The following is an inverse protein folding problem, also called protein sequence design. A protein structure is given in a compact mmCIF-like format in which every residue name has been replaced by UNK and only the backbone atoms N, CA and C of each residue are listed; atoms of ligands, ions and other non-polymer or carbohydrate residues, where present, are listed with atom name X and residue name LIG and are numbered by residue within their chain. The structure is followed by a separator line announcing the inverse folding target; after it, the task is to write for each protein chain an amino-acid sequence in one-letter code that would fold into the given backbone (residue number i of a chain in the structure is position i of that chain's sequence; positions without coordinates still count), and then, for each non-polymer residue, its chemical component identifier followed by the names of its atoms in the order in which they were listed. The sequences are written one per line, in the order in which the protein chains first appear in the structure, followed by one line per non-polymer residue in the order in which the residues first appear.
data_IF_875398149972
#
_entry.id   IF_875398149972
#
_cell.length_a   1.000
_cell.length_b   1.000
_cell.length_c   1.000
_cell.angle_alpha   90.00
_cell.angle_beta   90.00
_cell.angle_gamma   90.00
#
_symmetry.space_group_name_H-M   'P 1'
#
loop_
_entity.id
_entity.type
_entity.pdbx_description
1 polymer ?
#
# COMPACT_ATOMS: atom_id res chain seq x y z
N UNK A 1 -13.20 -9.93 -21.05
CA UNK A 1 -12.32 -8.46 -21.64
C UNK A 1 -12.81 -8.13 -22.98
N UNK A 2 -12.38 -6.89 -23.26
CA UNK A 2 -11.92 -7.09 -24.63
C UNK A 2 -10.68 -6.93 -25.23
N UNK A 3 -10.56 -7.40 -26.34
CA UNK A 3 -9.03 -7.90 -26.76
C UNK A 3 -7.82 -6.70 -26.63
N UNK A 4 -8.38 -5.45 -26.81
CA UNK A 4 -7.49 -4.49 -26.95
C UNK A 4 -6.98 -4.23 -24.91
N UNK A 5 -8.30 -4.44 -23.87
CA UNK A 5 -7.74 -4.52 -22.67
C UNK A 5 -6.84 -5.42 -22.36
N UNK A 6 -7.18 -7.10 -22.83
CA UNK A 6 -6.05 -7.86 -22.65
C UNK A 6 -4.58 -7.44 -23.17
N UNK A 7 -5.09 -6.79 -24.05
CA UNK A 7 -3.04 -6.46 -24.80
C UNK A 7 -2.59 -5.65 -23.68
N UNK A 8 -3.09 -4.36 -23.18
CA UNK A 8 -3.09 -3.68 -22.43
C UNK A 8 -2.45 -4.33 -21.12
N UNK A 9 -3.19 -5.09 -20.44
CA UNK A 9 -2.45 -6.07 -19.70
C UNK A 9 -1.51 -7.00 -19.55
N UNK A 10 -1.28 -7.09 -20.96
CA UNK A 10 -0.30 -8.10 -21.10
C UNK A 10 1.26 -7.07 -21.33
N UNK A 11 1.02 -5.69 -21.41
CA UNK A 11 1.98 -4.84 -21.78
C UNK A 11 2.79 -4.00 -20.17
N UNK A 12 1.29 -4.18 -19.29
CA UNK A 12 1.68 -3.74 -18.02
C UNK A 12 2.34 -4.82 -17.16
N UNK A 13 2.41 -6.04 -17.56
CA UNK A 13 2.67 -7.07 -16.75
C UNK A 13 4.45 -7.40 -17.72
N UNK A 14 4.41 -6.97 -18.74
CA UNK A 14 5.86 -6.79 -19.16
C UNK A 14 6.75 -5.52 -18.55
N UNK A 15 6.11 -4.40 -18.67
CA UNK A 15 6.68 -3.01 -18.11
C UNK A 15 6.91 -3.25 -16.80
N UNK A 16 6.47 -3.99 -15.95
CA UNK A 16 6.23 -4.28 -14.37
C UNK A 16 7.52 -5.00 -14.27
N UNK A 17 7.73 -6.31 -15.23
CA UNK A 17 8.71 -7.20 -14.77
C UNK A 17 9.98 -6.26 -14.94
N UNK A 18 10.22 -5.51 -16.18
CA UNK A 18 10.80 -4.95 -16.03
C UNK A 18 11.34 -3.11 -15.27
N UNK A 19 10.93 -3.27 -15.16
CA UNK A 19 10.87 -1.88 -14.13
C UNK A 19 11.21 -2.58 -12.76
N UNK A 20 10.76 -3.58 -11.78
CA UNK A 20 11.44 -4.34 -10.52
C UNK A 20 12.89 -4.61 -11.27
N UNK A 21 13.10 -5.44 -12.32
CA UNK A 21 14.32 -6.43 -12.51
C UNK A 21 15.38 -5.21 -12.71
N UNK A 22 15.31 -4.54 -13.64
CA UNK A 22 16.59 -3.67 -14.02
C UNK A 22 16.20 -2.41 -13.36
N UNK A 23 15.17 -1.78 -12.69
CA UNK A 23 14.74 -0.49 -12.36
C UNK A 23 13.77 0.79 -13.68
N UNK A 24 13.11 1.32 -12.86
CA UNK A 24 12.15 2.27 -13.65
C UNK A 24 13.30 3.11 -15.07
N UNK A 25 14.21 3.65 -14.23
CA UNK A 25 15.32 4.59 -15.19
C UNK A 25 15.87 4.01 -16.01
N UNK A 26 16.19 2.87 -15.57
CA UNK A 26 17.23 1.89 -16.71
C UNK A 26 16.56 0.91 -17.60
N UNK A 27 15.13 0.90 -17.60
CA UNK A 27 14.23 0.85 -18.47
C UNK A 27 14.05 1.74 -19.79
N UNK A 28 14.31 1.01 -20.68
CA UNK A 28 13.57 2.26 -22.51
C UNK A 28 12.05 1.49 -22.81
N UNK A 29 11.25 2.44 -23.50
CA UNK A 29 10.51 1.97 -24.18
C UNK A 29 10.59 1.10 -25.19
N UNK A 30 11.88 1.28 -26.18
CA UNK A 30 12.31 0.37 -27.12
C UNK A 30 12.50 -1.14 -26.39
N UNK A 31 12.93 -1.16 -25.37
CA UNK A 31 13.05 -2.95 -24.68
C UNK A 31 11.92 -2.67 -24.26
N UNK A 32 10.65 -2.39 -23.80
CA UNK A 32 9.63 -2.78 -23.86
C UNK A 32 8.95 -3.55 -24.79
N UNK A 33 8.95 -2.07 -26.24
CA UNK A 33 8.50 -2.86 -27.14
C UNK A 33 8.88 -4.31 -27.63
N UNK A 34 10.52 -4.57 -27.43
CA UNK A 34 11.07 -5.44 -28.38
C UNK A 34 10.84 -7.12 -27.40
N UNK A 35 10.66 -6.78 -26.25
CA UNK A 35 9.51 -8.25 -25.52
C UNK A 35 8.42 -8.06 -25.48
N UNK A 36 7.71 -6.92 -25.68
CA UNK A 36 6.30 -7.47 -25.88
C UNK A 36 6.19 -8.00 -27.42
N UNK A 37 6.82 -7.52 -28.21
CA UNK A 37 6.80 -7.61 -29.83
C UNK A 37 5.80 -7.62 -30.61
N UNK A 38 5.31 -5.52 -30.20
CA UNK A 38 4.55 -5.16 -31.11
C UNK A 38 5.58 -3.99 -31.90
N UNK A 39 4.81 -3.16 -32.26
CA UNK A 39 4.93 -1.83 -33.47
C UNK A 39 5.18 -0.78 -32.14
N UNK A 40 6.35 -0.14 -32.30
CA UNK A 40 6.07 1.53 -31.42
C UNK A 40 4.81 1.78 -31.65
N UNK A 41 4.46 2.03 -32.73
CA UNK A 41 2.47 3.17 -33.14
C UNK A 41 1.88 1.68 -32.07
N UNK A 42 1.70 0.65 -31.73
CA UNK A 42 1.05 0.22 -30.59
C UNK A 42 1.23 -0.01 -29.56
N UNK A 43 2.30 0.52 -28.80
CA UNK A 43 2.57 0.84 -27.47
C UNK A 43 1.96 2.36 -27.40
N UNK A 44 2.02 3.15 -28.13
CA UNK A 44 2.08 4.87 -27.81
C UNK A 44 0.30 4.83 -28.36
N UNK A 45 -0.50 3.89 -28.46
CA UNK A 45 -1.50 4.04 -28.72
C UNK A 45 -2.39 3.62 -27.50
N UNK A 46 -1.95 2.86 -26.82
CA UNK A 46 -2.31 2.53 -25.26
C UNK A 46 -1.53 3.07 -23.77
N UNK A 47 -0.30 3.76 -23.98
CA UNK A 47 0.80 4.60 -23.35
C UNK A 47 1.58 6.21 -23.62
N UNK A 48 0.96 6.77 -23.78
CA UNK A 48 1.13 8.04 -23.90
C UNK A 48 3.01 8.39 -23.73
N UNK A 49 3.19 7.66 -22.83
CA UNK A 49 4.58 8.10 -22.00
C UNK A 49 4.81 6.95 -21.79
N UNK A 50 6.54 6.85 -21.11
CA UNK A 50 6.76 5.79 -20.27
C UNK A 50 6.41 5.92 -18.58
N UNK A 51 6.08 7.24 -17.87
CA UNK A 51 5.69 8.00 -17.04
C UNK A 51 4.52 7.48 -16.84
N UNK A 52 3.08 7.74 -18.00
CA UNK A 52 1.67 7.25 -18.18
C UNK A 52 2.06 5.61 -17.84
N UNK A 53 2.81 4.73 -18.50
CA UNK A 53 2.93 2.98 -18.34
C UNK A 53 2.99 2.56 -16.88
N UNK A 54 4.13 3.66 -16.22
CA UNK A 54 4.18 3.97 -14.57
C UNK A 54 3.46 3.67 -14.10
N UNK A 55 2.88 4.66 -14.24
CA UNK A 55 1.32 5.47 -13.21
C UNK A 55 0.43 4.12 -13.34
N UNK A 56 0.27 3.29 -14.44
CA UNK A 56 -0.41 2.45 -14.61
C UNK A 56 -0.23 1.16 -14.08
N UNK A 57 1.11 1.14 -14.40
CA UNK A 57 1.40 -0.40 -13.18
C UNK A 57 1.49 0.19 -12.06
N UNK A 58 1.51 0.99 -11.06
CA UNK A 58 1.76 1.31 -9.64
C UNK A 58 0.14 1.37 -9.26
N UNK A 59 -1.03 2.00 -10.32
CA UNK A 59 -2.53 1.55 -9.86
C UNK A 59 -3.11 0.37 -10.28
N UNK A 60 -2.37 -0.62 -10.92
CA UNK A 60 -2.84 -2.21 -11.02
C UNK A 60 -2.29 -2.77 -9.92
N UNK A 61 -1.25 -2.52 -9.13
CA UNK A 61 -0.75 -2.90 -8.09
C UNK A 61 -2.01 -2.71 -6.73
N UNK A 62 -2.07 -1.82 -6.81
CA UNK A 62 -2.19 -1.02 -5.86
C UNK A 62 -3.82 -1.60 -5.62
N UNK A 63 -4.56 -1.84 -6.85
CA UNK A 63 -6.42 -1.94 -6.58
C UNK A 63 -6.38 -3.56 -6.75
N UNK A 64 -5.30 -4.04 -6.38
CA UNK A 64 -4.81 -5.51 -5.88
C UNK A 64 -5.19 -5.65 -4.63
N UNK A 65 -4.31 -4.79 -3.62
CA UNK A 65 -4.24 -4.55 -2.42
C UNK A 65 -5.66 -3.75 -1.72
N UNK A 66 -5.65 -2.94 -2.61
CA UNK A 66 -7.34 -2.43 -1.92
C UNK A 66 -8.63 -3.03 -1.98
N UNK A 67 -8.39 -4.25 -3.31
CA UNK A 67 -10.03 -5.50 -3.31
C UNK A 67 -9.62 -6.39 -1.87
N UNK A 68 -8.11 -6.85 -2.13
CA UNK A 68 -8.15 -7.56 -0.63
C UNK A 68 -8.73 -6.93 0.77
N UNK A 69 -7.94 -5.41 1.22
CA UNK A 69 -8.48 -5.13 2.29
C UNK A 69 -9.97 -5.11 2.21
N UNK A 70 -10.65 -4.72 0.25
CA UNK A 70 -12.04 -4.78 1.17
C UNK A 70 -12.99 -5.85 1.57
N UNK A 71 -12.45 -6.80 0.88
CA UNK A 71 -12.64 -8.24 1.14
C UNK A 71 -12.86 -8.16 2.67
N UNK A 72 -11.87 -8.07 3.07
CA UNK A 72 -11.50 -7.71 4.73
C UNK A 72 -12.86 -7.31 5.69
N UNK A 73 -13.14 -6.07 5.04
CA UNK A 73 -13.84 -5.00 5.53
C UNK A 73 -15.55 -5.40 5.74
N UNK A 74 -15.74 -6.81 4.63
CA UNK A 74 -17.16 -7.52 4.54
C UNK A 74 -17.12 -8.85 5.33
N UNK A 75 -16.15 -8.89 6.28
CA UNK A 75 -15.65 -10.22 7.08
C UNK A 75 -16.72 -9.56 8.26
N UNK A 76 -17.24 -10.73 8.83
CA UNK A 76 -18.15 -10.60 10.28
C UNK A 76 -17.22 -10.54 11.55
N UNK A 77 -16.21 -9.57 11.25
CA UNK A 77 -14.95 -9.11 12.44
C UNK A 77 -15.29 -8.16 12.98
N UNK A 78 -14.92 -7.78 14.43
CA UNK A 78 -14.48 -6.72 15.12
C UNK A 78 -14.26 -5.32 14.21
N UNK A 79 -14.35 -4.36 14.44
CA UNK A 79 -13.15 -2.93 14.16
C UNK A 79 -12.00 -3.23 14.18
N UNK A 80 -11.34 -3.60 15.64
CA UNK A 80 -10.41 -3.46 15.72
C UNK A 80 -9.38 -4.98 14.94
N UNK A 81 -9.86 -5.71 14.76
CA UNK A 81 -9.63 -7.16 13.84
C UNK A 81 -9.52 -6.72 12.30
N UNK A 82 -10.49 -5.52 11.78
CA UNK A 82 -11.12 -5.17 10.40
C UNK A 82 -9.40 -3.91 10.13
N UNK A 83 -9.12 -3.32 11.38
CA UNK A 83 -7.63 -2.43 11.43
C UNK A 83 -6.89 -3.32 11.02
N UNK A 84 -6.62 -4.27 11.85
CA UNK A 84 -5.59 -5.47 11.94
C UNK A 84 -5.41 -6.14 10.56
N UNK A 85 -6.69 -6.19 10.20
CA UNK A 85 -6.65 -6.83 8.71
C UNK A 85 -6.02 -6.06 7.83
N UNK A 86 -7.01 -4.88 7.59
CA UNK A 86 -7.06 -4.15 6.38
C UNK A 86 -5.20 -3.45 6.03
N UNK A 87 -4.30 -3.38 7.72
CA UNK A 87 -2.91 -2.79 7.67
C UNK A 87 -2.03 -4.08 7.58
N UNK A 88 -2.48 -5.22 7.36
CA UNK A 88 -1.49 -6.55 7.40
C UNK A 88 -1.87 -6.30 6.06
N UNK A 89 -2.66 -6.57 4.81
CA UNK A 89 -3.00 -7.00 3.65
C UNK A 89 -2.38 -5.69 3.04
N UNK A 90 -1.70 -5.03 3.44
CA UNK A 90 -0.93 -3.45 2.89
C UNK A 90 0.36 -3.94 2.61
N UNK A 91 0.82 -5.16 3.45
CA UNK A 91 2.15 -5.95 3.41
C UNK A 91 2.27 -6.71 2.35
N UNK A 92 3.18 -6.48 1.45
CA UNK A 92 3.55 -7.38 0.05
C UNK A 92 3.52 -8.90 0.60
N UNK A 93 2.67 -9.26 -0.38
CA UNK A 93 2.51 -11.15 0.54
C UNK A 93 3.87 -11.53 -0.08
N UNK A 94 4.38 -12.76 0.96
CA UNK A 94 5.44 -13.69 1.45
C UNK A 94 5.85 -14.41 -0.46
N UNK A 95 4.95 -14.15 -1.37
CA UNK A 95 5.24 -14.71 -2.29
C UNK A 95 6.42 -14.16 -3.18
N UNK A 96 6.39 -12.87 -2.98
CA UNK A 96 7.06 -12.05 -3.72
C UNK A 96 8.09 -10.92 -3.09
N UNK A 97 8.67 -11.81 -1.82
CA UNK A 97 10.37 -10.74 -1.22
C UNK A 97 11.37 -10.33 -2.22
N UNK A 98 11.55 -10.90 -3.47
CA UNK A 98 12.27 -10.71 -4.58
C UNK A 98 11.84 -9.03 -4.75
N UNK A 99 10.09 -9.40 -4.66
CA UNK A 99 9.70 -7.69 -5.60
C UNK A 99 9.60 -6.82 -4.48
N UNK A 100 9.26 -6.90 -2.85
CA UNK A 100 10.01 -5.98 -2.32
C UNK A 100 11.60 -5.60 -2.19
N UNK A 101 12.34 -6.29 -2.02
CA UNK A 101 13.93 -6.29 -2.24
C UNK A 101 14.05 -5.34 -3.59
N UNK A 102 13.59 -5.35 -4.42
CA UNK A 102 13.60 -4.47 -5.85
C UNK A 102 12.94 -3.41 -5.68
N UNK A 103 11.93 -3.44 -5.46
CA UNK A 103 11.47 -1.92 -4.86
C UNK A 103 11.90 -0.94 -3.76
N UNK A 104 12.72 -1.71 -2.95
CA UNK A 104 13.93 -1.13 -2.14
C UNK A 104 14.95 -0.38 -2.30
N UNK A 105 15.15 -0.96 -3.85
CA UNK A 105 16.53 -0.88 -4.86
C UNK A 105 16.66 1.00 -4.99
N UNK A 106 17.90 1.61 -4.88
CA UNK A 106 18.15 2.64 -5.21
C UNK A 106 17.41 3.07 -6.98
N UNK A 107 17.33 2.24 -7.92
CA UNK A 107 16.72 2.47 -9.02
C UNK A 107 15.31 2.49 -9.26
N UNK A 108 14.55 1.95 -7.86
CA UNK A 108 13.37 2.08 -7.93
C UNK A 108 13.00 3.05 -6.58
N UNK A 109 13.61 4.30 -6.40
CA UNK A 109 13.50 5.08 -5.47
C UNK A 109 11.69 5.49 -5.73
N UNK A 110 11.90 6.26 -7.03
CA UNK A 110 10.64 7.12 -7.77
C UNK A 110 9.35 6.27 -7.42
N UNK A 111 9.54 5.13 -7.55
CA UNK A 111 8.01 3.80 -8.10
C UNK A 111 8.20 3.62 -6.58
N UNK A 112 9.11 3.40 -5.72
CA UNK A 112 8.35 3.31 -4.23
C UNK A 112 7.91 4.29 -3.98
N UNK A 113 8.42 5.56 -4.09
CA UNK A 113 7.68 7.03 -3.29
C UNK A 113 6.07 6.71 -4.16
N UNK A 114 5.91 6.69 -4.99
CA UNK A 114 4.36 6.34 -6.04
C UNK A 114 3.88 6.08 -5.55
N UNK A 115 4.26 4.23 -5.16
CA UNK A 115 3.54 3.28 -4.84
C UNK A 115 3.19 3.75 -3.43
N UNK A 116 3.92 3.79 -2.34
CA UNK A 116 3.30 4.40 -0.99
C UNK A 116 2.77 5.46 -1.09
N UNK A 117 2.85 6.20 -2.20
CA UNK A 117 2.00 7.75 -1.62
C UNK A 117 0.30 7.93 -2.13
N UNK A 118 0.32 6.64 -3.29
CA UNK A 118 -0.99 6.44 -3.93
C UNK A 118 -1.50 5.34 -3.12
N UNK A 119 -0.45 4.23 -2.46
CA UNK A 119 -0.88 3.20 -1.69
C UNK A 119 -1.56 4.01 0.16
N UNK A 120 -1.17 4.80 0.46
CA UNK A 120 -1.79 5.79 1.61
C UNK A 120 -3.12 6.46 1.39
N UNK A 121 -2.88 7.50 -0.41
CA UNK A 121 -4.70 8.02 -0.43
C UNK A 121 -5.67 6.56 -0.81
N UNK A 122 -5.37 5.91 -1.14
CA UNK A 122 -6.16 4.59 -1.34
C UNK A 122 -7.22 3.79 -0.08
N UNK A 123 -5.94 3.99 0.97
CA UNK A 123 -6.59 3.22 1.85
C UNK A 123 -7.20 3.92 2.93
N UNK A 124 -6.99 5.53 3.31
CA UNK A 124 -7.78 6.02 3.85
C UNK A 124 -9.15 5.93 3.65
N UNK A 125 -9.93 6.18 2.97
CA UNK A 125 -11.47 6.03 2.79
C UNK A 125 -11.61 5.16 3.36
N UNK A 126 -11.26 3.62 2.85
CA UNK A 126 -11.26 2.31 4.02
C UNK A 126 -11.14 2.08 5.34
N UNK A 127 -10.03 2.49 6.11
CA UNK A 127 -9.67 3.07 7.34
C UNK A 127 -10.97 4.10 7.91
N UNK A 128 -11.15 4.76 7.03
CA UNK A 128 -12.34 5.95 7.78
C UNK A 128 -13.62 5.00 7.77
N UNK A 129 -14.09 4.25 7.34
CA UNK A 129 -15.48 3.71 7.08
C UNK A 129 -15.17 2.82 8.45
N UNK A 130 -13.94 2.25 8.36
CA UNK A 130 -13.99 0.67 9.57
C UNK A 130 -14.25 1.76 11.05
N UNK A 131 -13.43 3.20 10.99
CA UNK A 131 -13.21 4.01 12.18
C UNK A 131 -14.68 4.61 12.16
N UNK A 132 -15.97 4.67 11.35
CA UNK A 132 -17.26 5.17 11.49
C UNK A 132 -17.95 4.34 11.94
N UNK A 133 -17.61 3.00 11.55
CA UNK A 133 -18.62 2.07 12.17
C UNK A 133 -17.87 2.07 13.70
N UNK A 134 -16.43 2.12 14.35
CA UNK A 134 -16.25 1.88 15.30
C UNK A 134 -16.78 3.49 16.09
N UNK A 135 -16.73 4.11 15.50
CA UNK A 135 -17.84 5.85 16.18
C UNK A 135 -19.00 5.37 16.34
N UNK A 136 -19.73 4.44 15.19
CA UNK A 136 -21.33 3.72 15.81
C UNK A 136 -21.48 3.21 16.96
N UNK A 137 -20.37 2.56 17.24
CA UNK A 137 -20.33 1.23 18.58
C UNK A 137 -19.73 1.66 19.90
N UNK A 138 -19.57 3.07 19.58
CA UNK A 138 -18.89 3.98 20.76
C UNK A 138 -17.68 3.25 21.42
N UNK A 139 -16.75 2.36 20.17
CA UNK A 139 -15.85 2.46 20.57
C UNK A 139 -14.75 3.41 20.56
N UNK A 140 -14.83 4.55 19.53
CA UNK A 140 -14.24 5.78 19.20
C UNK A 140 -15.43 7.03 19.26
N UNK A 141 -14.49 8.57 19.54
CA UNK A 141 -15.15 8.96 19.56
C UNK A 141 -14.85 10.41 18.98
N UNK A 142 -14.82 10.76 17.63
CA UNK A 142 -14.13 11.51 16.70
C UNK A 142 -14.92 12.21 15.84
N UNK A 143 -14.67 13.11 14.98
CA UNK A 143 -14.97 14.27 14.20
C UNK A 143 -13.74 13.61 12.94
N UNK A 144 -14.05 14.02 11.87
CA UNK A 144 -13.25 14.47 10.39
C UNK A 144 -12.49 13.20 10.59
N UNK A 145 -12.62 11.95 10.60
CA UNK A 145 -12.22 10.83 10.36
C UNK A 145 -11.01 10.69 9.61
N UNK A 146 -11.81 10.90 8.35
CA UNK A 146 -10.36 11.11 7.08
C UNK A 146 -9.39 11.62 7.55
N UNK A 147 -9.41 12.97 8.36
CA UNK A 147 -8.04 13.36 8.46
C UNK A 147 -6.97 12.81 8.87
N UNK A 148 -7.97 12.56 10.46
CA UNK A 148 -7.17 11.25 11.33
C UNK A 148 -6.50 10.17 11.17
N UNK A 149 -7.01 9.17 10.59
CA UNK A 149 -6.48 8.70 9.77
C UNK A 149 -5.63 8.55 8.84
N UNK A 150 -5.92 9.49 8.09
CA UNK A 150 -4.59 10.44 7.61
C UNK A 150 -2.81 10.82 8.05
N UNK A 151 -3.68 11.43 9.25
CA UNK A 151 -2.27 11.92 10.51
C UNK A 151 -1.78 10.72 10.87
N UNK A 152 -2.42 9.27 11.56
CA UNK A 152 -1.90 7.88 11.94
C UNK A 152 -1.12 7.58 11.23
N UNK A 153 -1.90 7.44 10.03
CA UNK A 153 -0.86 6.76 8.45
C UNK A 153 0.71 7.07 8.66
N UNK A 154 0.45 9.03 8.10
CA UNK A 154 1.69 9.39 8.21
C UNK A 154 2.75 9.29 9.17
N UNK A 155 2.15 9.23 10.52
CA UNK A 155 3.19 9.41 11.74
C UNK A 155 3.42 7.87 11.79
N UNK A 156 2.16 6.69 11.54
CA UNK A 156 3.05 5.45 11.73
C UNK A 156 4.35 5.29 10.55
N UNK A 157 4.12 6.02 9.47
CA UNK A 157 4.77 5.72 8.74
C UNK A 157 6.55 6.27 8.65
N UNK A 158 6.42 7.29 9.18
CA UNK A 158 7.10 8.31 9.48
C UNK A 158 8.16 7.42 10.93
N UNK A 159 7.76 6.70 11.72
CA UNK A 159 7.82 6.30 12.98
C UNK A 159 8.37 5.07 12.36
N UNK A 160 7.78 4.10 11.99
CA UNK A 160 8.20 3.26 11.71
C UNK A 160 8.89 2.47 10.35
N UNK A 161 8.91 2.96 9.59
CA UNK A 161 9.46 2.85 7.64
C UNK A 161 10.63 3.56 8.04
N UNK A 162 11.14 4.91 8.39
CA UNK A 162 11.94 5.89 8.03
C UNK A 162 12.94 5.50 9.51
N UNK A 163 12.53 4.73 10.43
CA UNK A 163 14.16 5.44 11.47
C UNK A 163 13.87 3.77 12.12
N UNK A 164 15.17 3.99 13.32
CA UNK A 164 15.11 3.01 14.23
C UNK A 164 14.09 3.32 15.47
N UNK A 165 12.91 2.32 15.90
CA UNK A 165 12.04 2.56 16.83
C UNK A 165 12.23 1.79 18.02
N UNK A 166 12.08 1.83 19.27
CA UNK A 166 11.87 1.10 20.35
C UNK A 166 10.29 0.69 20.77
N UNK A 167 10.29 0.05 21.80
CA UNK A 167 9.07 0.08 23.14
C UNK A 167 8.14 1.44 23.05
N UNK A 168 9.00 2.08 23.48
CA UNK A 168 8.51 3.40 23.53
C UNK A 168 8.09 4.07 22.17
N UNK A 169 8.44 3.99 21.52
CA UNK A 169 7.91 5.07 20.41
C UNK A 169 6.30 4.25 20.04
N UNK A 170 6.66 2.43 20.47
CA UNK A 170 4.96 2.16 19.96
C UNK A 170 4.01 2.07 20.70
N UNK A 171 4.19 2.35 22.44
CA UNK A 171 3.65 3.02 23.69
C UNK A 171 2.47 4.37 23.64
N UNK A 172 4.08 5.25 22.72
CA UNK A 172 3.20 6.54 22.55
C UNK A 172 2.58 6.64 21.13
N UNK A 173 3.02 5.88 20.26
CA UNK A 173 1.97 5.68 19.20
C UNK A 173 0.75 5.45 19.06
N UNK A 174 0.20 4.54 20.09
CA UNK A 174 -0.47 3.60 20.97
C UNK A 174 -1.50 4.91 21.04
N UNK A 175 -0.99 5.67 22.64
CA UNK A 175 -1.63 6.23 23.31
C UNK A 175 -2.10 7.83 22.49
N UNK A 176 -1.49 7.81 21.38
CA UNK A 176 -1.61 9.58 20.14
C UNK A 176 -2.58 8.90 19.05
N UNK A 177 -3.12 7.35 19.17
CA UNK A 177 -3.78 6.66 18.51
C UNK A 177 -5.20 6.79 19.36
N UNK A 178 -4.98 6.38 20.69
CA UNK A 178 -6.35 6.23 21.50
C UNK A 178 -7.00 7.65 21.29
N UNK A 179 -5.94 8.77 21.80
CA UNK A 179 -6.30 10.30 21.83
C UNK A 179 -7.19 11.06 20.72
N UNK A 180 -6.16 10.62 19.62
CA UNK A 180 -6.57 10.79 18.07
C UNK A 180 -7.86 10.79 18.05
N UNK A 181 -8.24 9.25 17.92
CA UNK A 181 -9.88 8.83 17.85
C UNK A 181 -10.71 8.75 18.91
N UNK A 182 -10.22 9.16 20.32
CA UNK A 182 -11.24 9.66 21.45
C UNK A 182 -11.47 8.01 21.85
N UNK A 183 -10.79 6.64 21.56
CA UNK A 183 -10.76 5.53 22.19
C UNK A 183 -10.40 5.61 24.21
N UNK A 184 -11.03 4.98 24.43
CA UNK A 184 -10.23 4.54 26.37
C UNK A 184 -8.93 4.08 26.02
N UNK A 185 -8.11 4.30 27.25
CA UNK A 185 -6.87 3.37 27.09
C UNK A 185 -7.39 2.54 27.30
N UNK A 186 -6.21 1.45 26.49
CA UNK A 186 -5.84 -0.14 25.97
C UNK A 186 -6.31 -0.67 24.87
N UNK A 187 -7.93 0.54 24.41
CA UNK A 187 -8.57 0.01 23.78
C UNK A 187 -7.49 -0.28 21.72
N UNK A 188 -6.29 0.28 21.79
CA UNK A 188 -5.39 -0.18 20.59
C UNK A 188 -4.37 -0.27 20.48
N UNK A 189 -4.37 -1.45 22.11
CA UNK A 189 -2.84 -1.97 22.32
C UNK A 189 -2.48 -3.15 21.68
N UNK A 190 -3.57 -3.42 20.37
CA UNK A 190 -3.85 -4.72 19.40
C UNK A 190 -2.80 -3.95 18.02
N UNK A 191 -1.87 -2.43 18.05
CA UNK A 191 -1.04 -2.12 17.66
C UNK A 191 0.70 -2.76 17.71
N UNK A 192 0.87 -3.21 18.78
CA UNK A 192 1.88 -3.40 19.56
C UNK A 192 2.12 -4.84 19.25
N UNK A 193 1.19 -5.69 18.86
CA UNK A 193 1.35 -7.14 18.08
C UNK A 193 1.24 -7.03 16.32
N UNK A 194 0.95 -5.83 15.97
CA UNK A 194 1.08 -5.46 14.33
C UNK A 194 2.41 -5.18 13.85
N UNK A 195 2.97 -4.27 14.82
CA UNK A 195 4.30 -3.70 14.53
C UNK A 195 5.92 -4.87 14.65
N UNK A 196 5.14 -5.88 16.42
CA UNK A 196 6.33 -6.83 16.71
C UNK A 196 6.44 -7.81 15.42
N UNK A 197 5.52 -8.03 14.79
CA UNK A 197 5.20 -9.31 13.69
C UNK A 197 5.88 -8.97 12.47
N UNK A 198 5.72 -7.45 12.57
CA UNK A 198 6.99 -6.80 11.17
C UNK A 198 8.10 -6.72 11.39
N UNK A 199 8.90 -7.05 12.60
CA UNK A 199 10.28 -7.04 12.73
C UNK A 199 10.57 -8.31 12.67
N UNK A 200 9.82 -9.11 13.45
CA UNK A 200 10.27 -10.90 13.65
C UNK A 200 10.67 -11.47 11.98
N UNK A 201 9.79 -10.68 11.12
CA UNK A 201 10.00 -11.42 9.30
C UNK A 201 10.81 -10.78 9.14
N UNK A 202 11.86 -9.12 8.96
CA UNK A 202 12.54 -8.75 8.58
C UNK A 202 13.86 -9.22 9.05
N UNK A 203 13.80 -9.99 10.25
CA UNK A 203 15.31 -10.31 10.52
C UNK A 203 15.73 -11.79 10.53
N UNK A 204 14.52 -12.52 9.61
CA UNK A 204 14.99 -13.80 9.25
C UNK A 204 15.42 -14.19 7.47
#
# INVERSE_FOLDING_TARGET
MKKGEKRKQELLNIAYELFITRGYENTSVDEIIEKAQIAKGTYYYYFPSKEQMLEDVIDRMIDAEVETARHIMETAVTVPQKIVGILTSLKPLDTEQSIKDALFQPENALMHSKVKKKLIERIIPLLAEVVEEGVSEGIFKCDKIAERVKMLLILSDGTFNEGTFGESDISVFIDISEKLLGAKQGTMGFIADLIDKSEMEENK
#
